data_IF_685044546277
#
_entry.id   IF_685044546277
#
_cell.length_a   1.000
_cell.length_b   1.000
_cell.length_c   1.000
_cell.angle_alpha   90.00
_cell.angle_beta   90.00
_cell.angle_gamma   90.00
#
_symmetry.space_group_name_H-M   'P 1'
#
loop_
_entity.id
_entity.type
_entity.pdbx_description
1 polymer ?
#
# COMPACT_ATOMS: atom_id res chain seq x y z
N UNK A 1 17.54 5.37 -1.21
CA UNK A 1 16.11 4.78 -0.37
C UNK A 1 16.31 3.35 -0.50
N UNK A 2 15.79 2.52 0.23
CA UNK A 2 15.46 1.41 0.95
C UNK A 2 14.58 0.97 -0.36
N UNK A 3 14.77 -0.43 -0.72
CA UNK A 3 14.23 -0.86 -2.20
C UNK A 3 13.18 -2.21 -1.81
N UNK A 4 12.40 -2.14 -0.63
CA UNK A 4 11.42 -3.10 -0.09
C UNK A 4 10.10 -3.33 0.39
N UNK A 5 9.60 -1.97 1.19
CA UNK A 5 8.83 -1.86 1.27
C UNK A 5 8.45 -0.01 0.78
N UNK A 6 6.65 0.40 0.70
CA UNK A 6 6.78 1.51 0.85
C UNK A 6 7.18 2.81 1.86
N UNK A 7 7.35 2.30 3.08
CA UNK A 7 7.85 3.10 3.82
C UNK A 7 9.21 4.71 3.33
N UNK A 8 10.27 4.12 2.18
CA UNK A 8 10.80 4.99 1.41
C UNK A 8 12.03 5.26 2.59
N UNK A 9 12.06 4.28 3.60
CA UNK A 9 13.53 4.65 4.24
C UNK A 9 14.86 5.05 3.38
N UNK A 10 15.52 6.33 4.07
CA UNK A 10 16.61 6.80 3.34
C UNK A 10 17.77 5.70 4.02
N UNK A 11 18.75 4.97 3.64
CA UNK A 11 20.10 4.95 3.62
C UNK A 11 21.42 5.39 3.19
N UNK A 12 22.42 4.77 4.11
CA UNK A 12 23.67 5.41 3.49
C UNK A 12 24.47 4.42 3.36
N UNK A 13 24.96 4.16 2.13
CA UNK A 13 25.92 2.84 1.87
C UNK A 13 27.14 3.32 1.71
N UNK A 14 27.91 2.07 2.76
CA UNK A 14 29.14 2.17 2.46
C UNK A 14 30.08 1.32 1.84
N UNK A 15 31.25 2.04 1.21
CA UNK A 15 31.75 0.85 0.38
C UNK A 15 33.61 0.99 0.19
N UNK A 16 33.75 -0.36 0.17
CA UNK A 16 35.49 -0.55 0.27
C UNK A 16 35.61 -0.99 -1.52
N UNK A 17 35.92 0.03 -2.22
CA UNK A 17 36.33 -0.34 -3.85
C UNK A 17 35.18 -0.44 -4.34
N UNK A 18 34.93 -1.62 -4.91
CA UNK A 18 33.61 -2.23 -5.51
C UNK A 18 32.83 -2.73 -4.65
N UNK A 19 32.73 -3.09 -3.23
CA UNK A 19 32.01 -4.14 -2.63
C UNK A 19 31.14 -2.78 -1.85
N UNK A 20 30.14 -2.91 -1.23
CA UNK A 20 29.21 -2.54 -0.05
C UNK A 20 29.72 -3.13 1.06
N UNK A 21 30.01 -2.41 1.93
CA UNK A 21 30.36 -3.30 3.46
C UNK A 21 29.50 -3.01 4.16
N UNK A 22 29.07 -1.73 4.63
CA UNK A 22 27.78 -1.62 5.48
C UNK A 22 26.85 -0.67 4.68
N UNK A 23 25.28 -1.04 5.72
CA UNK A 23 24.04 0.11 5.42
C UNK A 23 23.66 0.66 6.76
N UNK A 24 23.65 1.82 6.75
CA UNK A 24 23.15 2.45 7.86
C UNK A 24 21.94 3.33 7.57
N UNK A 25 20.69 3.71 8.51
CA UNK A 25 19.50 4.49 8.22
C UNK A 25 20.34 6.28 8.40
N UNK A 26 19.94 6.74 7.27
CA UNK A 26 19.77 7.91 6.75
C UNK A 26 19.05 9.18 8.33
N UNK A 27 19.74 10.07 9.28
CA UNK A 27 19.36 10.57 10.14
C UNK A 27 18.71 11.78 10.02
N UNK A 28 18.93 12.44 8.64
CA UNK A 28 18.19 13.37 8.35
C UNK A 28 16.92 13.17 7.24
N UNK A 29 17.02 11.46 6.33
CA UNK A 29 15.84 11.19 6.03
C UNK A 29 14.39 11.70 6.84
N UNK A 30 13.15 12.27 5.76
CA UNK A 30 11.86 12.38 6.93
C UNK A 30 11.33 10.89 7.44
N UNK A 31 11.55 9.61 6.40
CA UNK A 31 10.70 8.94 6.30
C UNK A 31 11.15 7.75 7.91
N UNK A 32 12.40 8.38 7.86
CA UNK A 32 12.97 6.84 8.97
C UNK A 32 13.93 7.43 10.42
N UNK A 33 14.52 8.92 10.18
CA UNK A 33 15.17 9.13 10.92
C UNK A 33 16.42 8.53 11.37
N UNK A 34 17.39 7.57 10.46
CA UNK A 34 18.06 7.08 10.90
C UNK A 34 17.67 5.76 11.26
N UNK A 35 16.72 5.46 11.59
CA UNK A 35 15.95 3.85 12.03
C UNK A 35 15.73 2.95 10.77
N UNK A 36 16.39 1.72 11.14
CA UNK A 36 16.21 0.85 9.99
C UNK A 36 15.44 -0.45 10.60
N UNK A 37 14.50 -1.16 9.56
CA UNK A 37 14.50 -2.94 10.17
C UNK A 37 15.16 -3.52 9.61
N UNK A 38 15.31 -4.74 9.73
CA UNK A 38 15.89 -5.56 9.39
C UNK A 38 16.03 -6.25 8.02
N UNK A 39 15.27 -5.98 6.97
CA UNK A 39 15.37 -5.76 6.07
C UNK A 39 16.11 -4.99 5.47
N UNK A 40 16.09 -3.52 5.52
CA UNK A 40 17.10 -2.15 5.60
C UNK A 40 18.26 -2.29 6.58
N UNK A 41 18.50 -3.08 7.57
CA UNK A 41 20.02 -3.21 7.75
C UNK A 41 20.81 -4.66 6.96
N UNK A 42 19.91 -5.13 6.47
CA UNK A 42 20.95 -6.21 6.13
C UNK A 42 20.69 -6.12 4.47
N UNK A 43 20.67 -4.95 4.02
CA UNK A 43 20.34 -4.40 2.29
C UNK A 43 21.64 -4.77 1.85
N UNK A 44 22.63 -4.17 2.21
CA UNK A 44 24.17 -4.91 1.69
C UNK A 44 24.17 -6.17 1.39
N UNK A 45 23.78 -7.23 2.13
CA UNK A 45 23.78 -8.44 1.52
C UNK A 45 22.96 -8.90 0.75
N UNK A 46 21.76 -8.68 -0.06
CA UNK A 46 21.34 -8.46 -1.11
C UNK A 46 22.14 -8.09 -2.28
N UNK A 47 23.39 -7.21 -2.42
CA UNK A 47 24.09 -7.14 -3.36
C UNK A 47 25.14 -8.40 -3.31
N UNK A 48 25.43 -9.41 -2.86
CA UNK A 48 26.84 -10.40 -3.03
C UNK A 48 26.36 -11.21 -4.09
N UNK A 49 27.09 -10.94 -4.95
CA UNK A 49 27.03 -11.86 -6.53
C UNK A 49 26.88 -13.23 -6.57
N UNK A 50 27.13 -13.68 -5.56
CA UNK A 50 26.81 -15.65 -4.86
C UNK A 50 25.03 -15.80 -5.10
N UNK A 51 24.45 -14.85 -4.64
CA UNK A 51 23.00 -15.00 -4.54
C UNK A 51 22.22 -14.32 -5.57
N UNK A 52 22.74 -14.19 -6.70
CA UNK A 52 22.19 -13.25 -8.04
C UNK A 52 22.63 -13.55 -9.35
N UNK A 53 21.25 -13.76 -10.05
CA UNK A 53 21.23 -14.11 -11.67
C UNK A 53 22.28 -12.97 -12.20
N UNK A 54 23.28 -13.49 -13.13
CA UNK A 54 24.32 -12.54 -13.32
C UNK A 54 23.98 -12.40 -15.03
N UNK A 55 23.58 -13.62 -15.44
CA UNK A 55 23.76 -13.56 -17.18
C UNK A 55 22.46 -13.85 -17.17
N UNK A 56 21.87 -13.82 -18.72
CA UNK A 56 20.63 -14.15 -19.42
C UNK A 56 21.10 -15.39 -19.84
N UNK A 57 19.78 -16.10 -20.05
CA UNK A 57 20.14 -18.03 -20.18
C UNK A 57 18.34 -17.36 -20.90
N UNK A 58 18.90 -18.60 -21.95
CA UNK A 58 18.23 -18.57 -23.37
C UNK A 58 17.65 -19.99 -23.33
N UNK A 59 16.55 -20.48 -23.76
CA UNK A 59 15.88 -21.95 -23.87
C UNK A 59 14.76 -21.63 -25.27
N UNK A 60 15.50 -22.59 -26.80
CA UNK A 60 14.63 -22.50 -27.62
C UNK A 60 13.69 -23.18 -27.52
N UNK A 61 12.96 -24.30 -27.27
CA UNK A 61 11.66 -24.99 -26.47
C UNK A 61 11.49 -25.34 -25.40
N UNK A 62 10.72 -25.78 -24.99
CA UNK A 62 10.18 -26.59 -23.03
C UNK A 62 11.16 -27.32 -22.71
N UNK A 63 11.30 -28.30 -23.87
CA UNK A 63 11.91 -29.06 -23.69
C UNK A 63 13.55 -29.58 -23.52
N UNK A 64 14.25 -28.16 -23.77
CA UNK A 64 15.53 -28.08 -23.98
C UNK A 64 15.85 -27.17 -22.44
N UNK A 65 16.97 -27.46 -22.22
CA UNK A 65 17.88 -26.66 -20.90
C UNK A 65 17.78 -25.38 -21.24
N UNK A 66 18.10 -24.69 -20.43
CA UNK A 66 18.41 -23.34 -20.58
C UNK A 66 19.98 -23.22 -20.33
N UNK A 67 20.36 -22.41 -21.40
CA UNK A 67 21.95 -22.15 -21.99
C UNK A 67 22.07 -20.43 -21.81
N UNK A 68 23.11 -19.93 -20.64
CA UNK A 68 23.71 -18.98 -20.67
C UNK A 68 24.76 -18.42 -22.09
N UNK A 69 24.01 -17.14 -22.27
CA UNK A 69 24.35 -16.24 -23.38
C UNK A 69 24.48 -15.27 -22.97
N UNK A 70 25.39 -14.42 -24.11
CA UNK A 70 25.56 -12.77 -23.86
C UNK A 70 24.45 -11.72 -23.83
N UNK A 71 23.95 -10.63 -23.32
CA UNK A 71 23.02 -10.21 -23.30
C UNK A 71 23.08 -9.37 -24.52
N UNK A 72 23.75 -9.08 -25.44
CA UNK A 72 23.29 -9.14 -26.76
C UNK A 72 22.73 -10.20 -27.69
N UNK A 73 22.91 -11.74 -27.56
CA UNK A 73 22.39 -12.72 -28.14
C UNK A 73 21.33 -12.88 -27.17
N UNK A 74 20.79 -12.33 -26.23
CA UNK A 74 19.83 -12.57 -25.26
C UNK A 74 18.57 -11.19 -25.95
N UNK A 75 19.22 -10.36 -26.05
CA UNK A 75 18.82 -9.31 -26.27
C UNK A 75 17.94 -9.42 -27.87
N UNK A 76 19.07 -9.64 -29.08
CA UNK A 76 18.82 -10.22 -30.75
C UNK A 76 17.30 -11.04 -30.35
N UNK A 77 17.24 -12.08 -29.71
CA UNK A 77 16.29 -13.10 -29.70
C UNK A 77 15.02 -12.46 -29.41
N UNK A 78 14.82 -11.56 -28.14
CA UNK A 78 13.78 -10.89 -27.88
C UNK A 78 13.30 -10.25 -28.62
N UNK A 79 14.39 -9.57 -29.89
CA UNK A 79 14.09 -8.38 -30.60
C UNK A 79 13.27 -9.04 -31.43
N UNK A 80 13.41 -9.70 -32.52
CA UNK A 80 13.41 -11.03 -33.55
C UNK A 80 12.09 -11.83 -32.69
N UNK A 81 11.84 -11.75 -31.68
CA UNK A 81 10.49 -12.91 -31.69
C UNK A 81 9.23 -11.74 -31.58
N UNK A 82 9.46 -10.25 -30.72
CA UNK A 82 8.68 -9.58 -31.18
C UNK A 82 8.59 -8.77 -32.66
N UNK A 83 9.05 -8.63 -33.48
CA UNK A 83 9.15 -8.52 -34.79
C UNK A 83 8.45 -9.18 -35.39
N UNK A 84 8.79 -10.43 -35.49
CA UNK A 84 7.89 -11.45 -35.93
C UNK A 84 6.45 -11.07 -35.62
N UNK A 85 6.00 -11.47 -34.29
CA UNK A 85 4.85 -11.49 -33.94
C UNK A 85 4.05 -10.29 -34.19
N UNK A 86 4.62 -9.04 -34.05
CA UNK A 86 4.51 -7.73 -34.74
C UNK A 86 3.96 -7.67 -35.86
N UNK A 87 4.60 -8.58 -36.95
CA UNK A 87 4.90 -8.43 -38.27
C UNK A 87 3.51 -9.12 -38.90
N UNK A 88 3.13 -10.28 -38.00
CA UNK A 88 2.19 -10.99 -38.32
C UNK A 88 0.99 -10.92 -37.75
N UNK A 89 1.13 -10.55 -36.70
CA UNK A 89 -0.25 -10.19 -35.75
C UNK A 89 -1.12 -9.11 -35.23
N UNK A 90 0.09 -7.90 -35.52
CA UNK A 90 0.04 -6.59 -35.27
C UNK A 90 0.60 -6.16 -33.72
N UNK A 91 0.38 -5.09 -33.40
CA UNK A 91 1.30 -4.66 -32.23
C UNK A 91 0.21 -4.70 -31.24
N UNK A 92 -0.97 -4.77 -31.29
CA UNK A 92 -1.79 -5.80 -29.72
C UNK A 92 -1.34 -6.88 -29.87
N UNK A 93 -0.34 -7.79 -30.43
CA UNK A 93 -0.24 -9.30 -29.76
C UNK A 93 0.55 -9.17 -28.89
N UNK A 94 1.63 -8.33 -28.73
CA UNK A 94 2.46 -8.14 -27.29
C UNK A 94 1.66 -7.12 -26.56
N UNK A 95 2.43 -8.05 -25.57
CA UNK A 95 1.71 -7.24 -23.88
C UNK A 95 2.97 -7.03 -22.75
N UNK A 96 2.78 -6.41 -22.12
CA UNK A 96 4.00 -6.31 -20.51
C UNK A 96 2.85 -6.26 -19.74
N UNK A 97 3.68 -7.13 -18.36
CA UNK A 97 3.00 -7.00 -17.34
C UNK A 97 4.64 -6.65 -16.36
N UNK A 98 4.51 -5.69 -15.52
CA UNK A 98 5.22 -5.29 -15.14
C UNK A 98 5.22 -4.81 -13.67
N UNK A 99 6.46 -4.46 -12.81
CA UNK A 99 5.83 -4.44 -11.73
C UNK A 99 5.75 -2.88 -11.01
N UNK A 100 4.75 -3.25 -9.99
CA UNK A 100 4.30 -1.82 -9.25
C UNK A 100 5.33 -1.12 -8.41
N UNK A 101 6.90 -1.65 -8.41
CA UNK A 101 7.74 -1.47 -7.66
C UNK A 101 9.01 -1.04 -8.47
N UNK A 102 8.86 -0.60 -9.44
CA UNK A 102 9.72 -0.53 -10.57
C UNK A 102 10.38 1.08 -10.14
N UNK A 103 11.51 2.24 -11.01
CA UNK A 103 12.00 2.75 -10.52
C UNK A 103 11.28 3.93 -11.62
N UNK A 104 10.89 5.34 -11.28
CA UNK A 104 9.89 6.09 -12.10
C UNK A 104 10.90 6.18 -13.60
N UNK A 105 11.73 5.94 -13.71
CA UNK A 105 13.05 6.03 -15.18
C UNK A 105 12.49 4.60 -16.19
N UNK A 106 11.67 3.54 -15.28
CA UNK A 106 11.71 2.37 -15.68
C UNK A 106 10.39 2.58 -16.31
N UNK A 107 8.96 3.19 -15.41
CA UNK A 107 7.77 3.62 -15.70
C UNK A 107 7.95 3.97 -17.09
N UNK A 108 8.61 4.65 -17.47
CA UNK A 108 9.12 6.53 -18.47
C UNK A 108 9.77 5.64 -19.54
N UNK A 109 10.45 4.35 -19.59
CA UNK A 109 11.04 4.30 -20.49
C UNK A 109 10.06 3.01 -21.13
N UNK A 110 8.94 2.08 -20.19
CA UNK A 110 8.47 0.76 -20.89
C UNK A 110 7.13 1.36 -21.45
N UNK A 111 6.75 2.41 -20.61
CA UNK A 111 5.64 3.22 -21.57
C UNK A 111 5.95 4.00 -22.95
N UNK A 112 7.18 4.71 -23.21
CA UNK A 112 7.70 5.21 -24.20
C UNK A 112 8.53 3.63 -25.35
N UNK A 113 8.63 2.62 -25.03
CA UNK A 113 8.59 1.60 -25.54
C UNK A 113 7.40 1.08 -26.57
N UNK A 114 6.26 0.73 -25.18
CA UNK A 114 5.16 -0.04 -25.61
C UNK A 114 4.72 1.17 -26.24
N UNK A 115 3.78 2.01 -25.77
CA UNK A 115 2.89 3.02 -26.34
C UNK A 115 3.66 4.03 -27.28
N UNK A 116 4.76 4.56 -27.96
CA UNK A 116 5.15 5.35 -28.79
C UNK A 116 6.23 4.39 -29.46
N UNK A 117 6.25 3.07 -29.35
CA UNK A 117 7.26 2.63 -30.75
C UNK A 117 6.92 1.50 -30.87
N UNK A 118 6.27 0.60 -29.92
CA UNK A 118 5.57 -0.88 -30.52
C UNK A 118 4.06 -0.31 -30.62
N UNK A 119 3.64 0.70 -30.56
CA UNK A 119 2.26 0.57 -30.44
C UNK A 119 1.22 0.20 -30.07
N UNK A 120 1.10 -0.28 -28.94
CA UNK A 120 0.25 -1.17 -28.28
C UNK A 120 -0.15 -0.43 -26.94
N UNK A 121 -1.16 -0.34 -26.05
CA UNK A 121 -1.30 0.14 -24.99
C UNK A 121 -1.77 -1.06 -24.05
N UNK A 122 -1.01 -2.70 -24.20
CA UNK A 122 -1.35 -3.42 -23.69
C UNK A 122 -0.07 -3.73 -22.43
N UNK A 123 -0.37 -2.78 -21.81
CA UNK A 123 0.64 -2.51 -20.16
C UNK A 123 0.02 -2.57 -19.34
N UNK A 124 0.50 -3.64 -18.15
CA UNK A 124 -0.43 -3.46 -16.83
C UNK A 124 0.36 -4.21 -16.01
N UNK A 125 -0.07 -3.56 -14.14
CA UNK A 125 1.43 -4.12 -13.43
C UNK A 125 0.30 -5.07 -12.48
N UNK A 126 1.22 -5.32 -11.43
CA UNK A 126 0.22 -5.96 -10.27
C UNK A 126 -0.52 -5.30 -9.55
N UNK A 127 -0.15 -4.26 -9.25
CA UNK A 127 -1.35 -2.86 -8.80
C UNK A 127 -2.77 -3.15 -9.62
N UNK A 128 -2.78 -3.61 -10.34
CA UNK A 128 -4.18 -3.96 -10.51
C UNK A 128 -4.99 -5.05 -10.22
N UNK A 129 -4.40 -5.77 -9.16
CA UNK A 129 -4.66 -7.21 -8.67
C UNK A 129 -5.06 -6.56 -7.04
N UNK A 130 -3.88 -5.62 -6.55
CA UNK A 130 -2.93 -5.72 -5.56
C UNK A 130 -4.18 -4.18 -4.82
N UNK A 131 -4.58 -3.35 -5.84
CA UNK A 131 -5.48 -1.82 -5.04
C UNK A 131 -6.01 -1.28 -6.15
N UNK A 132 -6.37 -2.17 -7.06
CA UNK A 132 -7.56 -1.66 -8.20
C UNK A 132 -9.06 -0.70 -7.70
N UNK A 133 -9.59 -1.42 -6.32
CA UNK A 133 -10.60 -0.75 -5.84
C UNK A 133 -10.15 0.05 -5.01
N UNK A 134 -9.04 0.68 -4.53
CA UNK A 134 -8.54 1.63 -3.89
C UNK A 134 -8.70 2.58 -5.23
N UNK A 135 -8.01 2.64 -5.52
CA UNK A 135 -7.54 3.69 -7.01
C UNK A 135 -8.92 4.04 -7.31
N UNK A 136 -10.22 3.15 -7.58
CA UNK A 136 -11.38 3.16 -7.95
C UNK A 136 -11.83 4.09 -7.19
N UNK A 137 -11.78 3.90 -5.63
CA UNK A 137 -12.50 4.94 -4.80
C UNK A 137 -11.80 6.04 -4.75
N UNK A 138 -10.67 6.35 -4.78
CA UNK A 138 -9.82 7.76 -4.63
C UNK A 138 -10.09 8.86 -5.79
N UNK A 139 -9.99 7.92 -6.97
CA UNK A 139 -10.75 8.43 -8.03
C UNK A 139 -12.27 9.17 -8.26
N UNK A 140 -13.18 8.17 -7.77
CA UNK A 140 -14.40 8.43 -7.57
C UNK A 140 -14.95 9.55 -6.35
N UNK A 141 -14.40 9.38 -5.05
CA UNK A 141 -14.13 10.40 -3.83
C UNK A 141 -13.48 11.08 -3.76
N UNK A 142 -12.14 11.32 -4.38
CA UNK A 142 -11.38 12.44 -4.33
C UNK A 142 -10.59 13.29 -5.92
N UNK A 143 -11.01 12.67 -6.83
CA UNK A 143 -11.14 13.19 -8.51
C UNK A 143 -9.58 12.41 -8.59
N UNK A 144 -8.74 12.14 -7.40
CA UNK A 144 -6.97 11.48 -8.00
C UNK A 144 -7.19 10.45 -7.11
N UNK A 145 -5.74 9.25 -7.67
CA UNK A 145 -5.24 8.60 -6.92
C UNK A 145 -3.79 9.05 -5.96
N UNK A 146 -4.14 9.85 -5.14
CA UNK A 146 -3.27 10.29 -4.71
C UNK A 146 -4.32 10.47 -2.86
N UNK A 147 -3.05 9.37 -1.98
CA UNK A 147 -3.88 9.46 -0.48
C UNK A 147 -3.30 11.13 0.38
N UNK A 148 -4.15 11.09 0.69
CA UNK A 148 -4.11 12.86 0.61
C UNK A 148 -3.46 13.32 2.29
N UNK A 149 -2.93 12.08 2.97
CA UNK A 149 -2.17 12.20 4.12
C UNK A 149 -0.67 12.06 3.68
N UNK A 150 0.10 12.85 5.16
CA UNK A 150 1.57 12.32 5.32
C UNK A 150 2.21 11.94 6.43
N UNK A 151 2.98 11.54 6.54
CA UNK A 151 3.46 10.96 7.88
C UNK A 151 3.28 11.66 8.91
N UNK A 152 3.72 12.82 8.99
CA UNK A 152 3.65 13.90 10.11
C UNK A 152 2.29 13.35 10.68
N UNK A 153 0.99 13.69 9.82
CA UNK A 153 -0.45 13.42 10.20
C UNK A 153 -0.08 12.26 11.46
N UNK A 154 0.56 11.17 11.60
CA UNK A 154 0.65 10.71 12.72
C UNK A 154 1.03 11.23 14.15
N UNK A 155 1.62 12.18 14.46
CA UNK A 155 2.09 13.12 15.39
C UNK A 155 1.02 14.06 15.85
N UNK A 156 0.20 14.09 15.30
CA UNK A 156 -1.29 15.10 14.82
C UNK A 156 -2.53 14.89 15.52
N UNK A 157 -2.83 13.08 14.91
CA UNK A 157 -4.14 12.60 15.01
C UNK A 157 -4.68 12.48 16.96
N UNK A 158 -5.50 12.50 16.84
CA UNK A 158 -6.36 11.93 18.04
C UNK A 158 -6.45 10.87 18.35
N UNK A 159 -6.65 10.23 17.24
CA UNK A 159 -7.62 8.57 16.79
C UNK A 159 -6.80 8.46 15.32
N UNK A 160 -6.38 7.40 15.83
CA UNK A 160 -5.32 5.81 14.55
C UNK A 160 -6.53 4.77 14.05
N UNK A 161 -7.15 5.00 12.77
CA UNK A 161 -7.80 3.67 12.53
C UNK A 161 -6.99 3.04 11.51
N UNK A 162 -6.06 1.38 12.27
CA UNK A 162 -5.70 1.06 11.15
C UNK A 162 -6.55 -0.34 10.44
N UNK A 163 -7.11 -0.60 9.32
CA UNK A 163 -7.42 -1.50 8.68
C UNK A 163 -7.00 -2.17 7.78
N UNK A 164 -7.03 -4.00 8.27
CA UNK A 164 -6.46 -4.14 6.73
C UNK A 164 -4.70 -4.46 7.18
N UNK A 165 -4.29 -3.88 8.29
CA UNK A 165 -2.85 -3.85 7.98
C UNK A 165 -1.95 -4.32 9.05
N UNK A 166 -1.45 -4.89 8.94
CA UNK A 166 -0.21 -5.45 10.24
C UNK A 166 0.89 -4.71 9.67
N UNK A 167 0.75 -3.55 10.51
CA UNK A 167 2.18 -2.29 9.79
C UNK A 167 2.96 -2.49 10.97
N UNK A 168 3.26 -2.76 12.23
CA UNK A 168 3.88 -3.97 12.67
C UNK A 168 5.02 -4.40 12.09
N UNK A 169 4.85 -5.58 11.76
CA UNK A 169 5.47 -6.59 10.21
C UNK A 169 5.60 -5.45 9.32
N UNK A 170 4.58 -5.45 8.67
CA UNK A 170 4.50 -5.02 7.10
C UNK A 170 5.66 -3.69 7.15
N UNK A 171 5.44 -2.73 7.90
CA UNK A 171 6.19 -1.44 8.18
C UNK A 171 6.59 -1.14 9.20
N UNK A 172 7.34 -1.84 9.45
CA UNK A 172 8.18 -1.39 11.15
C UNK A 172 8.52 0.04 11.21
N UNK A 173 9.07 0.89 10.63
CA UNK A 173 8.98 1.95 10.77
C UNK A 173 8.22 2.78 10.71
N UNK A 174 7.31 2.72 10.09
CA UNK A 174 6.19 3.54 10.26
C UNK A 174 5.03 3.11 11.45
N UNK A 175 5.40 1.66 11.80
CA UNK A 175 5.03 1.66 13.40
C UNK A 175 5.87 2.36 14.68
N UNK A 176 7.14 2.21 13.99
CA UNK A 176 8.01 2.72 15.21
C UNK A 176 7.17 4.31 15.71
N UNK A 177 6.84 4.74 14.34
CA UNK A 177 6.43 6.32 14.31
C UNK A 177 4.98 6.55 15.55
N UNK A 178 4.11 5.23 14.83
CA UNK A 178 3.02 5.36 15.81
C UNK A 178 3.11 4.95 17.32
N UNK A 179 4.31 4.09 17.94
CA UNK A 179 4.62 4.15 18.81
C UNK A 179 5.21 5.02 19.54
N UNK A 180 5.88 6.20 18.64
CA UNK A 180 6.57 6.92 19.38
C UNK A 180 5.31 8.11 19.69
N UNK A 181 4.46 8.46 18.58
CA UNK A 181 3.09 9.67 18.72
C UNK A 181 2.37 8.47 19.95
N UNK A 182 2.17 7.68 20.17
CA UNK A 182 1.56 7.32 21.29
C UNK A 182 1.93 7.63 22.47
N UNK A 183 3.32 7.51 22.56
CA UNK A 183 3.88 7.83 24.14
C UNK A 183 4.38 9.29 23.69
N UNK A 184 4.28 9.88 23.22
CA UNK A 184 4.09 11.32 23.37
C UNK A 184 2.26 11.93 23.61
N UNK A 185 1.61 11.39 23.20
CA UNK A 185 0.16 11.71 23.27
C UNK A 185 -0.19 10.13 24.10
N UNK A 186 -0.58 9.94 25.24
CA UNK A 186 -1.16 8.96 25.94
C UNK A 186 -2.34 8.64 25.70
N UNK A 187 -3.33 9.58 25.34
CA UNK A 187 -4.42 10.32 25.02
C UNK A 187 -5.19 9.51 23.57
N UNK A 188 -4.20 9.84 22.86
CA UNK A 188 -4.24 9.31 21.50
C UNK A 188 -5.51 7.98 21.53
N UNK A 189 -6.24 7.20 20.80
CA UNK A 189 -6.96 6.41 20.59
C UNK A 189 -6.00 5.43 19.24
N UNK A 190 -6.34 4.46 19.09
CA UNK A 190 -5.47 3.35 17.99
C UNK A 190 -6.97 2.45 17.95
N UNK A 191 -7.40 2.28 16.84
CA UNK A 191 -8.55 1.06 16.38
C UNK A 191 -7.66 0.60 15.59
N UNK A 192 -7.60 -0.70 16.03
CA UNK A 192 -7.18 -1.53 14.75
C UNK A 192 -8.51 -2.22 14.29
N UNK A 193 -8.88 -2.45 12.74
CA UNK A 193 -9.68 -3.83 12.48
C UNK A 193 -8.94 -4.52 11.26
N UNK A 194 -8.83 -5.88 12.09
CA UNK A 194 -8.05 -7.03 11.14
C UNK A 194 -9.03 -8.18 12.17
N UNK A 195 -8.99 -9.67 11.34
CA UNK A 195 -9.67 -10.89 12.07
C UNK A 195 -8.44 -11.37 12.57
N UNK A 196 -7.55 -10.94 12.50
CA UNK A 196 -6.61 -11.57 13.41
C UNK A 196 -5.78 -10.53 14.79
N UNK A 197 -5.92 -11.05 15.53
CA UNK A 197 -4.38 -10.51 16.67
C UNK A 197 -3.08 -10.40 16.36
N UNK A 198 -2.98 -9.76 15.32
CA UNK A 198 -1.58 -9.28 14.51
C UNK A 198 -0.88 -8.31 15.95
N UNK A 199 0.33 -8.38 16.00
CA UNK A 199 1.12 -7.41 16.81
C UNK A 199 0.77 -6.09 17.09
N UNK A 200 0.15 -5.42 15.93
CA UNK A 200 -0.78 -4.09 15.37
C UNK A 200 -1.50 -3.73 16.54
N UNK A 201 -2.70 -5.24 16.73
CA UNK A 201 -4.02 -5.29 17.26
C UNK A 201 -3.73 -4.98 18.55
N UNK A 202 -2.42 -5.90 19.00
CA UNK A 202 -1.72 -5.83 20.44
C UNK A 202 -1.50 -4.60 20.66
N UNK A 203 -1.13 -3.61 20.11
CA UNK A 203 -0.89 -2.07 20.47
C UNK A 203 -2.16 -1.40 20.91
N UNK A 204 -3.31 -1.89 20.28
CA UNK A 204 -4.79 -0.79 20.06
C UNK A 204 -5.15 -1.01 21.61
N UNK A 205 -5.52 0.40 21.50
CA UNK A 205 -6.66 0.55 22.37
C UNK A 205 -7.68 -0.34 22.51
N UNK A 206 -8.52 -0.43 21.12
CA UNK A 206 -9.27 -1.31 20.54
C UNK A 206 -9.24 -2.16 19.41
N UNK A 207 -9.25 -3.20 19.82
CA UNK A 207 -9.25 -4.29 18.12
C UNK A 207 -10.84 -5.18 17.62
N UNK A 208 -11.26 -4.45 16.86
CA UNK A 208 -12.29 -4.92 15.99
C UNK A 208 -12.20 -6.29 15.17
N UNK A 209 -12.10 -7.32 15.92
CA UNK A 209 -11.67 -8.59 15.08
C UNK A 209 -13.02 -9.17 14.42
N UNK A 210 -13.13 -8.19 13.03
CA UNK A 210 -14.55 -8.75 11.89
C UNK A 210 -14.31 -9.88 11.30
N UNK A 211 -15.70 -10.39 11.18
CA UNK A 211 -15.74 -11.62 10.08
C UNK A 211 -14.58 -10.96 8.61
N UNK A 212 -13.95 -11.61 7.60
CA UNK A 212 -13.87 -11.07 6.29
C UNK A 212 -14.25 -10.62 5.45
N UNK A 213 -14.22 -9.66 5.00
CA UNK A 213 -15.19 -9.46 4.40
C UNK A 213 -16.37 -8.12 4.51
N UNK A 214 -16.09 -8.26 6.20
CA UNK A 214 -17.55 -7.37 6.34
C UNK A 214 -16.88 -5.72 6.24
N UNK A 215 -15.74 -4.80 6.24
CA UNK A 215 -15.10 -4.07 6.16
C UNK A 215 -15.89 -2.68 6.15
N UNK A 216 -16.78 -3.15 5.01
CA UNK A 216 -17.77 -1.86 4.72
C UNK A 216 -19.06 -1.74 5.45
N UNK A 217 -19.34 -2.81 5.58
CA UNK A 217 -20.78 -2.77 6.47
C UNK A 217 -20.44 -2.37 8.14
N UNK A 218 -19.41 -2.64 8.48
CA UNK A 218 -18.40 -1.81 9.57
C UNK A 218 -17.87 -0.08 9.36
N UNK A 219 -17.83 0.12 8.20
CA UNK A 219 -17.24 1.82 8.46
C UNK A 219 -18.60 2.09 7.94
N UNK A 220 -19.79 1.56 7.49
CA UNK A 220 -21.12 2.40 7.08
C UNK A 220 -21.99 1.84 8.53
N UNK A 221 -21.72 1.32 9.40
CA UNK A 221 -22.19 1.06 10.69
C UNK A 221 -21.21 2.55 12.35
N UNK A 222 -19.99 2.43 11.41
CA UNK A 222 -19.23 3.63 12.04
C UNK A 222 -20.41 4.82 11.85
N UNK A 223 -20.06 5.22 10.37
CA UNK A 223 -20.75 6.05 10.46
C UNK A 223 -22.30 6.26 10.33
N UNK A 224 -22.88 5.38 10.69
CA UNK A 224 -24.07 5.62 11.01
C UNK A 224 -23.99 6.35 12.47
N UNK A 225 -23.36 5.63 13.30
CA UNK A 225 -23.23 6.48 15.11
C UNK A 225 -22.82 7.62 14.29
N UNK A 226 -21.86 8.50 13.97
CA UNK A 226 -21.39 9.38 13.08
C UNK A 226 -22.38 10.58 13.14
N UNK A 227 -23.03 9.95 12.23
CA UNK A 227 -24.50 10.75 11.60
C UNK A 227 -25.51 11.22 12.73
N UNK A 228 -25.80 10.15 13.54
CA UNK A 228 -26.87 10.00 14.53
C UNK A 228 -26.14 11.03 15.88
N UNK A 229 -25.44 10.31 15.95
CA UNK A 229 -25.11 11.36 17.78
C UNK A 229 -23.90 13.09 16.86
N UNK A 230 -24.00 13.10 15.78
CA UNK A 230 -23.68 14.69 15.46
C UNK A 230 -22.42 14.57 15.49
N UNK A 231 -21.63 13.50 14.96
CA UNK A 231 -20.03 13.61 15.03
C UNK A 231 -19.80 14.42 13.94
N UNK A 232 -20.17 14.79 13.53
CA UNK A 232 -20.05 15.49 11.83
C UNK A 232 -19.66 16.70 11.70
N UNK A 233 -18.70 17.53 10.58
CA UNK A 233 -18.35 18.61 10.23
C UNK A 233 -19.50 18.90 9.32
N UNK A 234 -20.61 19.21 9.57
CA UNK A 234 -21.37 20.12 8.60
C UNK A 234 -21.34 20.72 8.12
N UNK A 235 -20.30 22.10 8.18
CA UNK A 235 -20.05 22.62 7.72
C UNK A 235 -18.79 22.49 6.34
N UNK A 236 -17.87 21.66 6.74
CA UNK A 236 -17.23 20.74 5.67
C UNK A 236 -18.31 20.07 4.58
N UNK A 237 -18.89 19.47 5.12
CA UNK A 237 -19.77 18.43 3.90
C UNK A 237 -20.51 19.57 3.33
N UNK A 238 -21.18 20.29 3.62
CA UNK A 238 -22.37 21.56 2.54
C UNK A 238 -20.76 22.53 1.63
N UNK A 239 -19.81 22.30 2.08
CA UNK A 239 -19.28 23.22 1.05
C UNK A 239 -17.82 22.58 0.23
N UNK A 240 -18.09 21.34 0.94
CA UNK A 240 -16.78 20.37 -0.03
C UNK A 240 -17.35 19.33 -0.38
N UNK A 241 -18.20 18.89 -0.05
CA UNK A 241 -18.93 17.21 -0.92
C UNK A 241 -20.15 17.08 -1.36
N UNK A 242 -20.42 16.55 -2.18
CA UNK A 242 -21.97 16.16 -2.76
C UNK A 242 -21.98 14.89 -2.58
N UNK A 243 -23.64 14.37 -2.51
CA UNK A 243 -23.80 13.11 -2.38
C UNK A 243 -24.36 12.66 -0.92
N UNK A 244 -24.08 13.70 0.17
CA UNK A 244 -24.31 13.21 1.64
C UNK A 244 -26.15 12.58 1.78
N UNK A 245 -26.99 13.45 1.27
CA UNK A 245 -28.19 12.61 1.58
C UNK A 245 -28.29 11.13 1.15
N UNK A 246 -27.86 11.10 0.00
CA UNK A 246 -27.90 9.76 -0.76
C UNK A 246 -27.20 8.76 0.12
N UNK A 247 -25.65 9.35 0.87
CA UNK A 247 -24.70 8.26 1.70
C UNK A 247 -25.85 8.42 2.99
N UNK A 248 -26.13 9.29 3.70
CA UNK A 248 -27.12 9.29 4.65
C UNK A 248 -28.63 7.98 4.71
N UNK A 249 -28.59 8.39 3.07
CA UNK A 249 -30.00 7.45 3.43
C UNK A 249 -29.10 5.73 3.15
N UNK A 250 -28.31 5.34 2.40
CA UNK A 250 -27.51 4.44 1.94
C UNK A 250 -27.18 4.04 3.62
N UNK A 251 -26.51 4.31 4.51
CA UNK A 251 -26.57 3.86 5.85
C UNK A 251 -27.38 3.87 6.70
N UNK A 252 -28.41 4.61 6.62
CA UNK A 252 -29.81 4.57 7.62
C UNK A 252 -29.85 3.33 8.15
N UNK A 253 -29.77 1.79 7.15
CA UNK A 253 -30.48 0.70 7.99
C UNK A 253 -28.99 0.05 8.74
N UNK A 254 -27.80 0.19 8.36
CA UNK A 254 -26.73 -0.04 9.58
C UNK A 254 -26.79 0.42 10.59
N UNK A 255 -27.65 -0.07 11.41
CA UNK A 255 -27.56 0.09 13.00
C UNK A 255 -26.53 -0.58 13.75
N UNK A 256 -25.59 -0.21 14.81
CA UNK A 256 -24.55 -1.06 15.25
C UNK A 256 -24.94 -1.98 15.60
N UNK A 257 -26.23 -2.31 16.02
CA UNK A 257 -26.94 -3.80 15.73
C UNK A 257 -26.76 -4.90 15.54
N UNK A 258 -27.36 -4.46 13.97
CA UNK A 258 -27.43 -5.16 12.51
C UNK A 258 -25.86 -4.74 11.89
N UNK A 259 -24.70 -4.48 12.24
CA UNK A 259 -23.56 -4.91 12.02
C UNK A 259 -22.66 -5.47 12.88
N UNK A 260 -23.31 -5.29 14.22
CA UNK A 260 -22.69 -6.04 14.99
C UNK A 260 -22.47 -7.70 14.75
N UNK A 261 -23.73 -8.02 14.43
CA UNK A 261 -24.84 -9.67 13.62
C UNK A 261 -23.54 -10.00 12.39
N UNK A 262 -23.46 -8.38 11.16
CA UNK A 262 -22.96 -8.89 10.34
C UNK A 262 -21.05 -9.29 10.62
N UNK A 263 -20.94 -8.33 10.92
CA UNK A 263 -18.91 -8.28 11.34
C UNK A 263 -18.70 -8.98 12.52
N UNK A 264 -20.05 -9.99 13.45
CA UNK A 264 -19.39 -10.73 14.06
C UNK A 264 -18.70 -9.80 16.17
N UNK A 265 -18.67 -9.21 15.57
CA UNK A 265 -17.95 -8.00 17.13
C UNK A 265 -19.38 -7.13 17.52
N UNK A 266 -19.05 -6.96 18.63
CA UNK A 266 -19.60 -5.95 19.99
C UNK A 266 -20.62 -4.59 19.47
N UNK A 267 -21.67 -4.44 19.56
CA UNK A 267 -22.27 -3.46 18.85
C UNK A 267 -21.28 -2.11 20.03
N UNK A 268 -21.30 -2.33 21.05
CA UNK A 268 -20.68 -0.92 21.81
C UNK A 268 -19.23 -0.69 21.39
N UNK A 269 -18.38 -2.02 20.63
CA UNK A 269 -17.09 -1.53 20.27
C UNK A 269 -17.11 -1.01 19.03
N UNK A 270 -18.21 -1.22 17.91
CA UNK A 270 -18.34 -0.59 16.66
C UNK A 270 -18.45 1.10 17.15
N UNK A 271 -19.65 1.25 18.42
CA UNK A 271 -20.21 2.72 18.74
C UNK A 271 -19.23 3.72 19.48
N UNK A 272 -17.78 2.60 20.49
CA UNK A 272 -16.92 3.53 20.92
C UNK A 272 -15.38 3.57 19.94
N UNK A 273 -15.57 3.11 18.86
CA UNK A 273 -14.72 3.03 17.37
C UNK A 273 -15.21 4.43 16.63
N UNK A 274 -16.33 4.80 16.34
CA UNK A 274 -16.75 5.82 16.02
C UNK A 274 -16.74 6.83 16.47
N UNK A 275 -17.09 6.91 18.07
CA UNK A 275 -17.03 8.09 18.80
C UNK A 275 -15.75 8.27 18.86
N UNK A 276 -14.74 7.93 19.03
CA UNK A 276 -13.08 8.16 19.14
C UNK A 276 -12.54 8.57 17.46
N UNK A 277 -12.75 7.79 16.93
CA UNK A 277 -13.15 8.63 15.12
C UNK A 277 -14.07 9.64 14.52
N UNK A 278 -14.48 9.98 15.21
CA UNK A 278 -15.35 11.30 14.68
C UNK A 278 -15.11 12.69 15.81
N UNK A 279 -14.33 12.58 17.10
CA UNK A 279 -13.95 13.11 17.86
C UNK A 279 -12.96 14.32 17.72
N UNK A 280 -12.52 14.12 16.95
CA UNK A 280 -11.32 15.07 16.95
C UNK A 280 -10.78 14.70 15.54
N UNK A 281 -9.33 15.31 15.37
CA UNK A 281 -8.14 14.87 14.22
C UNK A 281 -7.74 13.78 14.12
N UNK A 282 -8.24 12.89 13.01
CA UNK A 282 -8.50 11.77 12.82
C UNK A 282 -7.32 11.29 11.87
N UNK A 283 -6.80 9.87 11.98
CA UNK A 283 -6.33 9.27 10.30
C UNK A 283 -6.45 8.01 10.55
N UNK A 284 -6.67 7.53 9.17
CA UNK A 284 -6.90 5.85 8.96
C UNK A 284 -5.67 5.54 8.06
N UNK A 285 -5.47 4.63 8.40
CA UNK A 285 -4.35 3.75 7.55
C UNK A 285 -4.71 2.20 7.43
N UNK A 286 -4.86 1.98 5.85
CA UNK A 286 -4.87 0.56 5.28
C UNK A 286 -3.91 -0.17 4.33
N UNK A 287 -4.48 -1.19 4.51
CA UNK A 287 -3.08 -2.30 3.19
C UNK A 287 -4.33 -3.45 2.97
N UNK A 288 -3.67 -4.22 2.08
CA UNK A 288 -3.76 -5.73 1.09
C UNK A 288 -5.56 -6.09 1.82
N UNK A 289 -5.11 -5.78 3.22
CA UNK A 289 -6.56 -6.90 4.13
C UNK A 289 -7.93 -6.05 4.30
N UNK A 290 -7.80 -4.93 3.60
CA UNK A 290 -9.17 -4.41 3.49
C UNK A 290 -10.46 -4.96 2.03
#
# INVERSE_FOLDING_TARGET
TCCYCGVGCGVIITTEGKQIVDVKGDPEHPANFGRLCTKGSTLHLTAKLDARALYPEVRLSRDLPRERVSWDAALDHVVDRFADIIQTHGPDAVAFYISGQLLTEDYYVFNKLAKGLIGTNNVDTNSRLCMSSAVAGYKVTLGADAPPACYEDIDHTQCLLIAGSNTAFAHPIVFRRIEDAKANNPDMKIVVVDPRRTDTAQFADLHLAILPGTDVALFHGMLHVMLWEGLLDMQYISNHTEGFEALKETVREYTPKMVADICGVRERDIIQAAKWFGAGPTLSMYCMGL
#
